data_IF_046148701121
#
_entry.id   IF_046148701121
#
_cell.length_a   1.000
_cell.length_b   1.000
_cell.length_c   1.000
_cell.angle_alpha   90.00
_cell.angle_beta   90.00
_cell.angle_gamma   90.00
#
_symmetry.space_group_name_H-M   'P 1'
#
loop_
_entity.id
_entity.type
_entity.pdbx_description
1 polymer ?
#
# COMPACT_ATOMS: atom_id res chain seq x y z
N UNK A 1 22.64 -9.81 6.47
CA UNK A 1 22.16 -11.22 6.35
C UNK A 1 22.97 -11.94 7.77
N UNK A 2 24.09 -12.92 6.49
CA UNK A 2 24.31 -13.70 7.72
C UNK A 2 24.91 -13.07 9.01
N UNK A 3 25.54 -12.06 8.93
CA UNK A 3 25.73 -10.91 10.27
C UNK A 3 24.25 -11.16 11.34
N UNK A 4 23.50 -11.15 10.95
CA UNK A 4 21.93 -11.39 11.79
C UNK A 4 21.90 -12.99 11.91
N UNK A 5 21.97 -13.43 11.11
CA UNK A 5 22.01 -15.20 11.11
C UNK A 5 23.08 -16.07 10.66
N UNK A 6 23.68 -16.22 10.97
CA UNK A 6 24.89 -17.25 10.71
C UNK A 6 24.76 -18.53 10.12
N UNK A 7 23.23 -19.02 10.65
CA UNK A 7 23.03 -20.51 10.39
C UNK A 7 22.55 -20.31 9.05
N UNK A 8 22.45 -19.37 7.98
CA UNK A 8 22.27 -19.55 6.75
C UNK A 8 22.95 -19.53 5.98
N UNK A 9 24.52 -19.53 6.32
CA UNK A 9 25.57 -19.70 5.63
C UNK A 9 25.59 -20.53 4.29
N UNK A 10 25.29 -21.49 4.32
CA UNK A 10 25.03 -22.66 3.47
C UNK A 10 23.56 -22.90 2.42
N UNK A 11 22.77 -22.21 2.83
CA UNK A 11 21.43 -21.82 2.11
C UNK A 11 21.81 -21.34 0.42
N UNK A 12 21.49 -21.90 -0.37
CA UNK A 12 21.24 -20.92 -1.91
C UNK A 12 20.03 -20.23 -2.26
N UNK A 13 20.24 -19.58 -2.75
CA UNK A 13 18.86 -18.17 -3.23
C UNK A 13 18.34 -19.09 -3.85
N UNK A 14 17.04 -19.78 -4.15
CA UNK A 14 16.18 -20.58 -5.20
C UNK A 14 15.39 -19.41 -5.91
N UNK A 15 15.29 -17.94 -5.09
CA UNK A 15 14.37 -17.15 -6.79
C UNK A 15 14.70 -15.88 -5.49
N UNK A 16 14.52 -14.59 -6.92
CA UNK A 16 14.76 -13.42 -6.26
C UNK A 16 13.29 -12.64 -7.29
N UNK A 17 12.42 -11.42 -6.76
CA UNK A 17 12.01 -10.98 -7.39
C UNK A 17 11.98 -9.23 -6.87
N UNK A 18 11.76 -8.70 -7.70
CA UNK A 18 11.37 -6.96 -7.13
C UNK A 18 9.73 -6.31 -7.53
N UNK A 19 9.15 -5.95 -6.77
CA UNK A 19 7.97 -4.83 -7.14
C UNK A 19 7.87 -4.03 -6.97
N UNK A 20 7.24 -3.01 -7.33
CA UNK A 20 7.30 -1.16 -7.67
C UNK A 20 5.98 -1.07 -6.24
N UNK A 21 6.38 0.06 -5.74
CA UNK A 21 5.65 0.48 -4.07
C UNK A 21 5.28 2.30 -4.95
N UNK A 22 4.51 2.28 -5.38
CA UNK A 22 4.20 3.92 -5.20
C UNK A 22 4.36 4.84 -4.26
N UNK A 23 5.19 5.87 -4.08
CA UNK A 23 5.54 6.57 -2.86
C UNK A 23 4.98 7.84 -2.77
N UNK A 24 4.62 8.52 -1.76
CA UNK A 24 3.96 9.93 -1.23
C UNK A 24 5.53 10.54 -1.01
N UNK A 25 5.83 11.38 -0.38
CA UNK A 25 6.73 12.28 0.13
C UNK A 25 6.92 12.10 1.60
N UNK A 26 5.31 12.09 2.05
CA UNK A 26 5.45 11.88 3.34
C UNK A 26 5.51 10.36 3.82
N UNK A 27 5.08 9.58 2.75
CA UNK A 27 5.07 8.18 3.58
C UNK A 27 3.25 7.65 3.52
N UNK A 28 2.78 8.59 3.44
CA UNK A 28 1.06 8.32 3.84
C UNK A 28 0.26 7.70 2.48
N UNK A 29 -0.65 7.44 3.00
CA UNK A 29 -1.41 6.67 1.56
C UNK A 29 -2.24 7.72 1.04
N UNK A 30 -2.91 8.06 -0.07
CA UNK A 30 -3.56 8.70 -0.93
C UNK A 30 -4.95 7.62 -1.24
N UNK A 31 -5.98 7.75 -0.09
CA UNK A 31 -7.74 7.80 -0.67
C UNK A 31 -8.34 8.90 -0.40
N UNK A 32 -8.83 9.21 -2.18
CA UNK A 32 -9.78 10.59 -2.20
C UNK A 32 -10.50 10.33 -3.46
N UNK A 33 -11.03 11.61 -3.82
CA UNK A 33 -12.27 11.75 -4.80
C UNK A 33 -10.89 12.62 -5.44
N UNK A 34 -11.29 12.35 -7.44
CA UNK A 34 -9.83 12.78 -8.01
C UNK A 34 -10.60 14.29 -8.87
N UNK A 35 -10.01 14.64 -9.62
CA UNK A 35 -10.39 16.06 -10.04
C UNK A 35 -11.26 16.02 -11.28
N UNK A 36 -11.67 15.08 -11.40
CA UNK A 36 -12.53 14.16 -12.44
C UNK A 36 -14.03 14.15 -12.09
N UNK A 37 -15.26 14.19 -12.41
CA UNK A 37 -16.47 13.50 -11.44
C UNK A 37 -16.07 12.49 -11.54
N UNK A 38 -16.88 11.22 -11.20
CA UNK A 38 -16.54 9.72 -10.74
C UNK A 38 -15.00 9.19 -10.58
N UNK A 39 -13.98 9.97 -10.53
CA UNK A 39 -12.82 9.61 -10.51
C UNK A 39 -12.47 9.33 -8.83
N UNK A 40 -12.14 8.39 -8.34
CA UNK A 40 -11.52 7.51 -7.49
C UNK A 40 -10.11 7.46 -7.13
N UNK A 41 -9.33 7.83 -6.21
CA UNK A 41 -8.03 7.38 -6.20
C UNK A 41 -7.46 6.76 -5.14
N UNK A 42 -6.96 5.49 -5.17
CA UNK A 42 -6.76 4.69 -4.20
C UNK A 42 -4.76 4.13 -4.14
N UNK A 43 -3.65 5.12 -3.56
CA UNK A 43 -2.83 4.83 -4.11
C UNK A 43 -1.88 5.64 -3.04
N UNK A 44 -0.54 5.74 -3.23
CA UNK A 44 0.73 6.18 -2.26
C UNK A 44 0.82 4.74 -0.94
N UNK A 45 0.54 4.18 -1.47
CA UNK A 45 0.84 2.92 0.09
C UNK A 45 2.21 2.66 0.42
N UNK A 46 3.24 3.15 -0.26
CA UNK A 46 4.60 2.96 0.19
C UNK A 46 4.75 1.54 0.42
N UNK A 47 5.59 1.19 1.57
CA UNK A 47 5.56 -0.42 1.72
C UNK A 47 4.30 -0.77 2.76
N UNK A 48 3.59 -0.08 2.68
CA UNK A 48 3.05 -0.33 3.76
C UNK A 48 1.40 -0.80 3.68
N UNK A 49 1.04 -0.96 2.63
CA UNK A 49 -0.81 -1.26 1.76
C UNK A 49 -1.04 -3.01 2.06
N UNK A 50 0.23 -3.60 2.33
CA UNK A 50 -0.39 -5.42 2.21
C UNK A 50 -1.04 -5.49 3.61
N UNK A 51 -0.84 -4.90 4.58
CA UNK A 51 -0.94 -4.92 5.97
C UNK A 51 -2.27 -4.11 6.19
N UNK A 52 -2.75 -2.86 5.69
CA UNK A 52 -3.88 -2.32 5.60
C UNK A 52 -5.07 -2.45 4.34
N UNK A 53 -4.82 -3.26 3.97
CA UNK A 53 -5.76 -3.89 2.31
C UNK A 53 -7.40 -4.17 3.01
N UNK A 54 -7.61 -4.77 4.35
CA UNK A 54 -8.63 -4.31 4.32
C UNK A 54 -9.07 -3.00 4.49
N UNK A 55 -8.90 -2.37 5.24
CA UNK A 55 -9.30 -0.88 5.78
C UNK A 55 -8.99 0.10 4.64
N UNK A 56 -7.91 0.10 3.93
CA UNK A 56 -7.93 0.83 2.40
C UNK A 56 -9.50 0.13 1.58
N UNK A 57 -9.68 -0.85 1.60
CA UNK A 57 -11.38 -1.63 0.88
C UNK A 57 -12.23 -0.64 1.71
N UNK A 58 -12.23 -0.94 2.89
CA UNK A 58 -13.16 -0.38 3.51
C UNK A 58 -13.53 1.00 3.05
N UNK A 59 -12.51 1.87 3.64
CA UNK A 59 -12.71 3.04 3.26
C UNK A 59 -13.10 3.33 1.80
N UNK A 60 -12.11 3.15 1.22
CA UNK A 60 -12.16 3.37 -0.34
C UNK A 60 -13.77 3.01 -1.35
N UNK A 61 -14.51 1.77 -0.29
CA UNK A 61 -15.43 1.60 -0.84
C UNK A 61 -16.65 2.84 -0.67
N UNK A 62 -16.48 2.92 0.87
CA UNK A 62 -17.46 4.00 1.47
C UNK A 62 -17.35 5.33 0.29
N UNK A 63 -15.83 5.99 -0.13
CA UNK A 63 -15.98 6.70 -0.81
C UNK A 63 -16.39 6.66 -1.79
N UNK A 64 -15.96 5.61 -2.93
CA UNK A 64 -17.07 5.58 -3.87
C UNK A 64 -18.81 5.39 -3.90
N UNK A 65 -19.04 4.94 -2.61
CA UNK A 65 -20.61 4.90 -2.62
C UNK A 65 -21.25 6.65 -1.92
N UNK A 66 -20.40 6.99 -1.29
CA UNK A 66 -20.84 7.80 -0.51
C UNK A 66 -20.48 9.35 -1.67
N UNK A 67 -19.39 9.48 -2.18
CA UNK A 67 -19.02 10.39 -3.09
C UNK A 67 -17.77 11.53 -1.99
N UNK A 68 -17.55 10.80 -1.01
CA UNK A 68 -17.23 11.94 0.96
C UNK A 68 -15.83 10.96 0.97
N UNK A 69 -14.88 11.21 1.59
CA UNK A 69 -14.05 10.59 2.60
C UNK A 69 -14.76 10.04 3.57
N UNK A 70 -14.34 8.59 3.84
CA UNK A 70 -14.88 8.01 5.06
C UNK A 70 -14.10 8.35 6.19
N UNK A 71 -14.49 8.95 7.65
CA UNK A 71 -14.34 9.59 8.69
C UNK A 71 -13.05 8.65 8.85
N UNK A 72 -12.35 7.58 8.85
CA UNK A 72 -11.16 7.05 9.24
C UNK A 72 -9.75 7.53 8.91
N UNK A 73 -10.08 7.86 7.09
CA UNK A 73 -9.33 8.11 6.02
C UNK A 73 -8.21 9.15 6.41
#
# INVERSE_FOLDING_TARGET
MLALFPGLARVRMLRSWGGLCDMTMDGSPIITTGPLPGMYLNCGWCYGGFKATPASGWCFAYTIAKDEPHEFN
#
